data_IF_987914744252
#
_entry.id   IF_987914744252
#
_cell.length_a   1.000
_cell.length_b   1.000
_cell.length_c   1.000
_cell.angle_alpha   90.00
_cell.angle_beta   90.00
_cell.angle_gamma   90.00
#
_symmetry.space_group_name_H-M   'P 1'
#
loop_
_entity.id
_entity.type
_entity.pdbx_description
1 polymer ?
#
# COMPACT_ATOMS: atom_id res chain seq x y z
N UNK A 1 23.80 -30.90 13.29
CA UNK A 1 23.09 -31.11 13.84
C UNK A 1 22.10 -29.88 14.27
N UNK A 2 22.29 -29.78 15.63
CA UNK A 2 22.07 -28.55 16.66
C UNK A 2 22.20 -26.94 16.23
N UNK A 3 22.90 -26.63 15.05
CA UNK A 3 23.30 -25.36 14.44
C UNK A 3 22.38 -25.21 13.49
N UNK A 4 21.71 -26.62 12.44
CA UNK A 4 21.06 -26.72 11.45
C UNK A 4 19.53 -26.73 11.89
N UNK A 5 18.85 -27.20 13.00
CA UNK A 5 17.89 -27.00 13.47
C UNK A 5 17.89 -26.02 13.96
N UNK A 6 18.68 -25.13 14.70
CA UNK A 6 18.11 -23.65 15.04
C UNK A 6 17.76 -22.76 13.51
N UNK A 7 18.92 -22.89 12.79
CA UNK A 7 18.85 -21.94 11.20
C UNK A 7 16.92 -22.21 10.62
N UNK A 8 16.85 -23.97 11.08
CA UNK A 8 15.37 -24.24 10.29
C UNK A 8 14.19 -23.40 11.57
N UNK A 9 14.69 -23.54 12.28
CA UNK A 9 13.38 -22.62 13.32
C UNK A 9 13.38 -21.60 13.23
N UNK A 10 14.49 -20.75 12.69
CA UNK A 10 14.60 -19.33 12.65
C UNK A 10 14.29 -18.82 11.45
N UNK A 11 14.31 -19.71 10.25
CA UNK A 11 13.54 -19.55 8.83
C UNK A 11 12.21 -19.62 8.97
N UNK A 12 11.49 -20.69 9.96
CA UNK A 12 10.42 -20.24 9.99
C UNK A 12 9.97 -19.48 10.20
N UNK A 13 10.13 -19.24 11.84
CA UNK A 13 10.08 -17.87 12.50
C UNK A 13 9.95 -16.55 12.04
N UNK A 14 11.11 -16.76 11.39
CA UNK A 14 11.27 -14.87 10.95
C UNK A 14 9.82 -14.99 9.50
N UNK A 15 9.95 -16.10 8.93
CA UNK A 15 9.02 -15.75 7.81
C UNK A 15 7.68 -15.81 8.43
N UNK A 16 7.51 -16.61 9.36
CA UNK A 16 6.18 -16.45 10.11
C UNK A 16 5.43 -15.14 10.38
N UNK A 17 6.83 -14.29 10.77
CA UNK A 17 6.68 -12.92 11.40
C UNK A 17 6.70 -11.40 10.67
N UNK A 18 7.77 -11.58 9.77
CA UNK A 18 7.69 -10.65 8.45
C UNK A 18 6.84 -11.29 7.26
N UNK A 19 6.55 -12.44 6.92
CA UNK A 19 5.72 -13.00 5.94
C UNK A 19 6.09 -12.36 4.21
N UNK A 20 7.07 -12.42 3.90
CA UNK A 20 7.72 -11.89 2.46
C UNK A 20 7.37 -12.96 1.86
N UNK A 21 7.37 -11.78 0.56
CA UNK A 21 7.28 -12.93 -1.02
C UNK A 21 7.77 -14.46 -0.77
N UNK A 22 7.28 -14.90 -0.95
CA UNK A 22 8.36 -16.47 -1.78
C UNK A 22 8.64 -16.21 -3.51
N UNK A 23 9.37 -14.98 -3.66
CA UNK A 23 9.02 -14.22 -5.03
C UNK A 23 10.22 -13.85 -4.94
N UNK A 24 11.61 -14.01 -5.95
CA UNK A 24 12.68 -13.86 -6.50
C UNK A 24 13.16 -11.77 -6.74
N UNK A 25 11.47 -11.76 -7.48
CA UNK A 25 11.08 -10.67 -7.44
C UNK A 25 11.50 -8.93 -6.62
N UNK A 26 10.93 -9.93 -5.65
CA UNK A 26 10.40 -9.28 -4.42
C UNK A 26 11.47 -8.58 -3.14
N UNK A 27 11.85 -7.17 -3.35
CA UNK A 27 12.94 -7.00 -2.39
C UNK A 27 13.00 -7.74 -1.14
N UNK A 28 11.86 -7.90 -0.25
CA UNK A 28 11.49 -8.20 1.11
C UNK A 28 12.19 -9.59 1.18
N UNK A 29 11.53 -10.61 0.13
CA UNK A 29 12.54 -11.88 0.01
C UNK A 29 14.08 -11.97 -0.29
N UNK A 30 14.55 -11.16 -1.24
CA UNK A 30 15.69 -10.68 -1.07
C UNK A 30 16.59 -10.88 -0.30
N UNK A 31 16.37 -9.48 0.50
CA UNK A 31 17.15 -9.09 1.72
C UNK A 31 16.56 -10.35 2.95
N UNK A 32 15.24 -10.84 2.83
CA UNK A 32 15.22 -11.84 3.46
C UNK A 32 15.59 -13.89 3.47
N UNK A 33 15.96 -13.71 2.40
CA UNK A 33 16.95 -14.92 1.78
C UNK A 33 19.06 -14.35 1.96
N UNK A 34 19.11 -13.06 2.10
CA UNK A 34 20.34 -12.66 2.02
C UNK A 34 20.68 -12.65 3.44
N UNK A 35 19.49 -12.47 4.47
CA UNK A 35 19.89 -12.24 6.20
C UNK A 35 19.96 -13.61 6.61
N UNK A 36 19.59 -14.41 6.12
CA UNK A 36 19.22 -15.91 6.61
C UNK A 36 20.97 -16.97 6.19
N UNK A 37 21.09 -16.21 4.30
CA UNK A 37 22.26 -17.09 4.17
C UNK A 37 23.54 -16.53 4.78
N UNK A 38 23.45 -15.31 5.61
CA UNK A 38 24.57 -14.43 5.99
C UNK A 38 24.69 -14.88 7.67
N UNK A 39 23.50 -15.49 8.15
CA UNK A 39 23.43 -16.54 9.46
C UNK A 39 24.01 -17.43 9.75
N UNK A 40 23.88 -18.19 8.37
CA UNK A 40 24.47 -19.22 7.92
C UNK A 40 25.99 -19.43 7.65
N UNK A 41 26.32 -18.38 7.18
CA UNK A 41 27.75 -17.85 6.75
C UNK A 41 27.87 -17.54 8.27
N UNK A 42 28.10 -16.95 9.03
CA UNK A 42 28.55 -16.87 10.53
C UNK A 42 28.18 -18.23 11.61
N UNK A 43 27.08 -19.11 11.19
CA UNK A 43 27.50 -20.16 12.33
C UNK A 43 28.12 -21.39 11.73
N UNK A 44 28.09 -21.23 10.36
CA UNK A 44 29.32 -22.48 9.89
C UNK A 44 30.77 -21.69 8.77
N UNK A 45 31.03 -20.67 8.42
CA UNK A 45 31.67 -20.27 7.93
C UNK A 45 33.08 -19.68 9.10
N UNK A 46 32.33 -19.62 10.57
CA UNK A 46 33.80 -19.47 11.23
C UNK A 46 34.18 -20.98 12.07
N UNK A 47 35.74 -21.33 12.45
CA UNK A 47 36.46 -22.20 12.86
C UNK A 47 35.93 -22.65 14.05
N UNK A 48 35.56 -23.47 14.55
CA UNK A 48 35.49 -24.09 16.34
C UNK A 48 36.73 -23.67 16.92
N UNK A 49 36.09 -22.72 17.87
CA UNK A 49 36.76 -21.60 19.40
C UNK A 49 36.75 -20.62 19.07
N UNK A 50 36.50 -19.73 18.88
CA UNK A 50 35.96 -18.23 18.79
C UNK A 50 35.95 -17.79 19.74
N UNK A 51 36.75 -17.42 20.44
CA UNK A 51 36.38 -17.12 22.10
C UNK A 51 36.29 -15.48 21.48
N UNK A 52 35.33 -14.89 21.38
CA UNK A 52 34.98 -13.48 21.21
C UNK A 52 35.16 -12.11 22.12
N UNK A 53 34.85 -12.46 23.33
CA UNK A 53 35.77 -12.47 24.74
C UNK A 53 36.93 -12.63 25.29
N UNK A 54 37.63 -11.58 25.03
CA UNK A 54 39.48 -11.79 25.63
C UNK A 54 39.20 -10.77 27.15
N UNK A 55 39.35 -11.46 28.35
CA UNK A 55 40.03 -10.60 29.09
C UNK A 55 40.76 -10.30 29.24
N UNK A 56 40.81 -8.53 28.99
CA UNK A 56 42.04 -7.91 29.67
C UNK A 56 42.09 -7.18 30.82
N UNK A 57 43.67 -7.75 31.15
CA UNK A 57 44.11 -7.26 33.20
C UNK A 57 44.86 -5.82 32.76
N UNK A 58 43.52 -4.47 32.83
CA UNK A 58 43.90 -3.10 33.16
C UNK A 58 44.91 -3.23 34.25
N UNK A 59 46.20 -2.37 34.26
CA UNK A 59 47.45 -1.70 35.43
C UNK A 59 46.40 -1.88 36.48
N UNK A 60 45.46 -1.86 36.88
CA UNK A 60 44.59 -1.55 38.14
C UNK A 60 43.50 -2.58 38.78
N UNK A 61 43.59 -3.76 38.20
CA UNK A 61 42.70 -5.25 38.75
C UNK A 61 41.16 -4.89 38.13
N UNK A 62 41.08 -4.38 37.57
CA UNK A 62 39.65 -4.72 36.73
C UNK A 62 39.91 -5.15 35.34
N UNK A 63 39.71 -6.56 35.77
CA UNK A 63 38.83 -7.37 33.98
C UNK A 63 38.15 -6.18 33.24
N UNK A 64 38.64 -6.06 32.21
CA UNK A 64 37.41 -5.49 31.16
C UNK A 64 37.32 -6.60 29.92
N UNK A 65 36.10 -7.13 29.58
CA UNK A 65 35.45 -7.97 28.31
C UNK A 65 35.56 -6.73 26.94
N UNK A 66 36.92 -7.30 26.71
CA UNK A 66 37.17 -6.80 24.56
C UNK A 66 37.24 -7.52 23.64
N UNK A 67 36.48 -7.30 22.66
CA UNK A 67 36.54 -8.09 21.72
C UNK A 67 37.74 -8.71 21.57
N UNK A 68 37.79 -10.06 20.85
CA UNK A 68 38.93 -10.33 20.19
C UNK A 68 38.33 -10.48 19.20
N UNK A 69 38.51 -10.01 18.01
CA UNK A 69 39.10 -10.25 16.53
C UNK A 69 40.15 -10.64 15.95
N UNK A 70 41.30 -11.03 16.55
CA UNK A 70 42.40 -11.51 15.93
C UNK A 70 42.19 -13.38 16.11
N UNK A 71 42.74 -13.49 15.04
CA UNK A 71 42.09 -14.81 14.57
C UNK A 71 40.44 -15.15 14.31
N UNK A 72 39.77 -14.04 13.05
CA UNK A 72 38.78 -14.07 12.52
C UNK A 72 39.06 -14.90 10.92
N UNK A 73 39.59 -16.33 11.11
CA UNK A 73 39.64 -16.91 9.92
C UNK A 73 38.02 -17.67 9.19
N UNK A 74 37.62 -16.77 8.27
CA UNK A 74 36.48 -17.45 7.49
C UNK A 74 36.74 -18.78 6.53
N UNK A 75 36.53 -19.84 6.96
CA UNK A 75 36.76 -21.34 6.07
C UNK A 75 36.48 -21.00 4.75
N UNK A 76 36.18 -22.17 3.76
CA UNK A 76 35.70 -22.24 2.66
C UNK A 76 34.14 -22.10 2.45
N UNK A 77 33.37 -22.83 3.17
CA UNK A 77 31.96 -22.67 2.93
C UNK A 77 30.86 -21.07 3.29
N UNK A 78 32.16 -20.48 4.17
CA UNK A 78 31.80 -18.97 4.84
C UNK A 78 32.17 -18.11 3.61
N UNK A 79 33.32 -18.13 3.12
CA UNK A 79 33.71 -17.44 1.94
C UNK A 79 32.77 -17.65 0.93
N UNK A 80 32.41 -19.07 0.34
CA UNK A 80 31.47 -19.35 -0.82
C UNK A 80 29.75 -18.32 -0.52
N UNK A 81 29.46 -18.82 0.79
CA UNK A 81 28.03 -18.12 1.29
C UNK A 81 28.31 -16.34 1.22
N UNK A 82 29.30 -15.78 1.59
CA UNK A 82 29.62 -14.45 1.65
C UNK A 82 29.41 -14.24 0.13
N UNK A 83 30.24 -14.62 -0.79
CA UNK A 83 30.55 -14.05 -2.26
C UNK A 83 28.84 -15.00 -3.03
N UNK A 84 28.22 -15.65 -2.33
CA UNK A 84 26.76 -15.82 -2.83
C UNK A 84 25.90 -14.56 -2.87
N UNK A 85 25.72 -14.32 -1.21
CA UNK A 85 25.58 -13.10 -1.24
C UNK A 85 25.58 -11.89 -1.92
N UNK A 86 26.93 -11.64 -2.09
CA UNK A 86 27.49 -10.42 -3.15
C UNK A 86 27.20 -10.42 -4.44
N UNK A 87 27.26 -11.71 -4.95
CA UNK A 87 26.63 -12.24 -5.89
C UNK A 87 24.86 -11.89 -6.35
N UNK A 88 23.93 -12.15 -5.53
CA UNK A 88 22.96 -11.78 -5.29
C UNK A 88 22.37 -10.59 -5.26
N UNK A 89 23.01 -9.88 -4.53
CA UNK A 89 22.71 -8.28 -4.37
C UNK A 89 23.17 -7.15 -5.48
N UNK A 90 24.64 -8.21 -6.02
CA UNK A 90 25.09 -7.35 -6.96
C UNK A 90 24.05 -7.84 -8.38
N UNK A 91 23.97 -8.77 -8.60
CA UNK A 91 23.11 -9.01 -9.63
C UNK A 91 21.21 -8.52 -9.77
N UNK A 92 20.91 -8.06 -8.37
CA UNK A 92 19.59 -7.69 -8.00
C UNK A 92 19.92 -5.80 -8.19
N UNK A 93 21.11 -5.14 -8.44
CA UNK A 93 21.98 -4.33 -8.45
C UNK A 93 21.44 -3.97 -10.30
N UNK A 94 22.14 -4.60 -10.36
CA UNK A 94 22.49 -4.86 -11.87
C UNK A 94 21.38 -4.64 -13.25
N UNK A 95 20.15 -5.56 -12.45
CA UNK A 95 18.96 -5.89 -12.67
C UNK A 95 17.91 -4.54 -12.70
N UNK A 96 18.39 -3.70 -11.66
CA UNK A 96 17.47 -2.61 -11.39
C UNK A 96 18.08 -1.58 -11.80
N UNK A 97 19.57 -1.35 -11.99
CA UNK A 97 20.41 -0.64 -13.16
C UNK A 97 19.62 -0.64 -14.32
N UNK A 98 19.89 -1.77 -14.85
CA UNK A 98 19.40 -2.44 -16.32
C UNK A 98 17.87 -1.81 -16.88
N UNK A 99 17.15 -2.00 -15.31
CA UNK A 99 15.71 -1.76 -15.82
C UNK A 99 15.44 -0.45 -15.28
N UNK A 100 16.40 0.04 -14.80
CA UNK A 100 15.77 2.12 -14.26
C UNK A 100 15.79 2.68 -15.54
N UNK A 101 14.41 3.98 -15.21
CA UNK A 101 14.36 4.57 -16.18
C UNK A 101 15.18 5.48 -17.12
N UNK A 102 16.32 5.59 -16.46
CA UNK A 102 17.52 5.69 -17.09
C UNK A 102 17.79 5.14 -18.29
N UNK A 103 17.57 4.02 -18.60
CA UNK A 103 18.06 2.92 -19.72
C UNK A 103 16.05 2.35 -20.45
N UNK A 104 15.06 2.52 -19.71
CA UNK A 104 14.10 2.50 -19.87
C UNK A 104 13.10 3.42 -19.79
N UNK A 105 13.39 4.39 -19.71
CA UNK A 105 12.27 5.90 -19.69
C UNK A 105 11.06 5.64 -21.07
N UNK A 106 10.95 5.03 -21.77
CA UNK A 106 9.97 4.73 -22.89
C UNK A 106 9.01 3.91 -22.01
N UNK A 107 9.42 2.59 -21.38
CA UNK A 107 8.31 1.39 -20.45
C UNK A 107 8.01 2.21 -19.80
N UNK A 108 8.85 3.43 -18.67
CA UNK A 108 8.32 4.09 -17.65
C UNK A 108 6.90 4.88 -18.47
N UNK A 109 7.73 5.46 -19.40
CA UNK A 109 6.23 6.43 -20.03
C UNK A 109 5.02 5.70 -20.28
N UNK A 110 4.91 4.54 -20.47
CA UNK A 110 3.80 3.54 -21.37
C UNK A 110 3.71 2.68 -20.25
N UNK A 111 3.63 2.77 -19.00
CA UNK A 111 3.39 1.47 -17.88
C UNK A 111 1.67 2.05 -17.56
N UNK A 112 1.27 2.69 -18.10
CA UNK A 112 -0.17 3.35 -17.76
C UNK A 112 -0.33 4.22 -19.37
N UNK A 113 -1.53 3.76 -19.89
CA UNK A 113 -2.21 4.23 -20.92
C UNK A 113 -3.48 5.13 -20.16
N UNK A 114 -3.14 6.92 -20.82
CA UNK A 114 -4.23 8.14 -20.83
C UNK A 114 -4.68 8.53 -21.62
N UNK A 115 -6.06 8.13 -21.48
CA UNK A 115 -6.79 9.05 -22.52
C UNK A 115 -7.17 10.33 -22.39
N UNK A 116 -6.98 10.88 -23.26
CA UNK A 116 -7.27 12.69 -22.89
C UNK A 116 -8.63 12.61 -23.64
N UNK A 117 -9.34 13.75 -23.31
CA UNK A 117 -11.15 13.90 -23.15
C UNK A 117 -10.71 15.56 -22.83
N UNK A 118 -11.92 16.01 -23.60
CA UNK A 118 -12.14 17.62 -23.27
C UNK A 118 -12.87 17.44 -22.16
N UNK A 119 -13.01 18.33 -21.57
CA UNK A 119 -13.90 18.34 -20.24
C UNK A 119 -15.53 18.35 -20.52
N UNK A 120 -15.82 18.88 -21.98
CA UNK A 120 -16.83 18.37 -21.93
C UNK A 120 -18.00 17.18 -22.12
N UNK A 121 -16.79 16.33 -22.09
CA UNK A 121 -16.99 14.85 -22.22
C UNK A 121 -17.14 13.90 -20.85
N UNK A 122 -16.74 15.56 -19.90
CA UNK A 122 -16.80 15.03 -18.17
C UNK A 122 -18.28 14.57 -17.69
N UNK A 123 -18.07 12.91 -17.18
CA UNK A 123 -19.32 12.21 -16.72
C UNK A 123 -20.36 13.37 -16.01
N UNK A 124 -21.48 13.46 -16.03
CA UNK A 124 -22.36 13.91 -15.65
C UNK A 124 -22.70 13.63 -14.23
N UNK A 125 -22.02 13.82 -13.35
CA UNK A 125 -22.24 13.65 -11.80
C UNK A 125 -23.01 14.22 -11.15
N UNK A 126 -23.30 13.47 -10.39
CA UNK A 126 -24.27 13.69 -9.62
C UNK A 126 -24.07 14.84 -8.45
N UNK A 127 -23.74 16.00 -8.03
CA UNK A 127 -23.10 16.69 -7.29
C UNK A 127 -23.57 16.65 -6.07
N UNK A 128 -24.95 15.81 -5.90
CA UNK A 128 -25.01 15.68 -4.53
C UNK A 128 -24.45 14.17 -4.24
N UNK A 129 -23.76 13.38 -4.97
CA UNK A 129 -23.10 12.54 -4.82
C UNK A 129 -21.37 12.72 -4.08
N UNK A 130 -21.09 14.21 -4.19
CA UNK A 130 -19.54 14.25 -4.21
C UNK A 130 -19.33 14.51 -2.75
N UNK A 131 -18.69 13.18 -2.11
CA UNK A 131 -18.09 13.71 -0.85
C UNK A 131 -17.70 14.43 -0.12
N UNK A 132 -18.10 15.12 0.71
CA UNK A 132 -18.19 16.18 1.28
C UNK A 132 -17.19 16.15 2.55
N UNK A 133 -16.83 15.08 3.08
CA UNK A 133 -16.34 14.78 4.04
C UNK A 133 -14.71 13.92 3.37
N UNK A 134 -13.53 14.56 4.57
CA UNK A 134 -11.97 13.53 3.92
C UNK A 134 -12.19 12.38 4.65
N UNK A 135 -11.10 12.03 4.84
CA UNK A 135 -10.65 10.86 5.50
C UNK A 135 -10.89 11.00 6.84
N UNK A 136 -10.13 11.69 7.24
CA UNK A 136 -9.59 12.20 8.65
C UNK A 136 -11.15 12.27 9.68
N UNK A 137 -12.08 13.50 8.96
CA UNK A 137 -13.59 13.44 9.53
C UNK A 137 -14.07 12.20 9.54
N UNK A 138 -14.12 11.18 8.28
CA UNK A 138 -15.01 10.21 8.53
C UNK A 138 -14.29 9.17 9.61
N UNK A 139 -12.91 9.10 10.05
CA UNK A 139 -12.42 8.43 10.91
C UNK A 139 -12.82 8.80 12.46
N UNK A 140 -13.05 10.28 12.63
CA UNK A 140 -13.55 10.76 14.03
C UNK A 140 -15.09 10.61 14.17
N UNK A 141 -15.71 10.83 13.16
CA UNK A 141 -17.51 10.38 13.09
C UNK A 141 -17.71 8.81 13.67
N UNK A 142 -16.79 8.16 12.98
CA UNK A 142 -17.04 6.63 13.00
C UNK A 142 -16.25 6.46 14.52
N UNK A 143 -15.71 7.04 15.18
CA UNK A 143 -14.67 6.74 16.15
C UNK A 143 -15.87 7.39 17.02
N UNK A 144 -16.23 8.69 17.01
CA UNK A 144 -16.84 9.22 18.16
C UNK A 144 -18.41 8.36 18.24
N UNK A 145 -19.01 7.98 16.99
CA UNK A 145 -20.36 7.20 17.22
C UNK A 145 -20.07 5.83 17.87
N UNK A 146 -18.84 5.03 17.72
CA UNK A 146 -18.65 3.55 18.42
C UNK A 146 -18.60 3.45 19.48
N UNK A 147 -17.71 5.26 19.92
CA UNK A 147 -17.49 5.53 21.29
C UNK A 147 -18.82 6.01 22.49
N UNK A 148 -19.89 6.45 21.19
CA UNK A 148 -21.46 6.43 22.01
C UNK A 148 -22.31 5.41 22.74
N UNK A 149 -21.15 3.73 21.93
CA UNK A 149 -22.16 2.47 21.52
C UNK A 149 -21.46 1.80 23.55
N UNK A 150 -22.11 1.91 24.49
CA UNK A 150 -21.42 1.75 25.88
C UNK A 150 -21.26 0.71 25.96
N UNK A 151 -21.86 -0.31 25.33
CA UNK A 151 -21.98 -2.03 24.95
C UNK A 151 -20.21 -2.29 24.53
N UNK A 152 -20.14 -1.79 23.66
CA UNK A 152 -18.95 -2.61 22.34
C UNK A 152 -18.02 -1.54 22.77
N UNK A 153 -17.34 -0.45 23.40
CA UNK A 153 -16.70 0.14 23.22
C UNK A 153 -15.35 -0.27 24.11
N UNK A 154 -15.84 -1.22 25.11
CA UNK A 154 -15.32 -2.06 26.07
C UNK A 154 -14.29 -3.09 25.24
N UNK A 155 -15.02 -3.60 24.38
CA UNK A 155 -14.17 -4.45 23.56
C UNK A 155 -13.87 -4.50 22.14
N UNK A 156 -14.12 -3.24 21.83
CA UNK A 156 -13.53 -3.35 20.32
C UNK A 156 -13.29 -2.00 20.30
N UNK A 157 -12.89 -1.74 18.91
CA UNK A 157 -11.50 -0.47 18.36
C UNK A 157 -12.19 -0.43 16.89
N UNK A 158 -12.71 0.79 16.42
CA UNK A 158 -12.69 0.85 14.90
C UNK A 158 -11.05 0.45 14.23
N UNK A 159 -10.99 0.16 13.07
CA UNK A 159 -9.58 -0.06 12.38
C UNK A 159 -9.52 1.14 11.57
N UNK A 160 -8.23 1.39 11.67
CA UNK A 160 -7.75 3.07 11.05
C UNK A 160 -7.89 3.61 9.36
N UNK A 161 -8.04 1.80 8.87
CA UNK A 161 -8.11 1.70 7.25
C UNK A 161 -9.60 2.39 6.24
N UNK A 162 -10.61 2.89 6.83
CA UNK A 162 -11.82 3.74 6.50
C UNK A 162 -11.93 3.32 5.14
N UNK A 163 -11.71 2.30 4.77
CA UNK A 163 -12.26 1.75 2.83
C UNK A 163 -13.13 2.79 2.53
N UNK A 164 -13.01 3.68 1.19
CA UNK A 164 -13.99 4.32 0.67
C UNK A 164 -14.41 3.19 -0.59
N UNK A 165 -15.66 2.85 -0.40
CA UNK A 165 -16.57 2.23 -1.18
C UNK A 165 -17.95 3.44 -2.05
N UNK A 166 -18.38 2.27 -2.92
CA UNK A 166 -19.62 2.72 -3.39
C UNK A 166 -20.39 1.82 -3.49
N UNK A 167 -21.74 2.26 -2.13
CA UNK A 167 -22.74 1.22 -2.22
C UNK A 167 -23.89 1.77 -3.12
N UNK A 168 -24.83 1.41 -3.53
CA UNK A 168 -25.93 1.98 -4.66
C UNK A 168 -25.59 3.17 -5.62
N UNK A 169 -24.56 3.31 -5.80
CA UNK A 169 -23.82 4.56 -6.78
C UNK A 169 -23.72 5.94 -5.37
N UNK A 170 -23.81 5.70 -3.80
CA UNK A 170 -23.30 6.98 -3.00
C UNK A 170 -21.80 6.18 -2.43
N UNK A 171 -21.21 7.31 -2.08
CA UNK A 171 -20.18 7.58 -1.23
C UNK A 171 -20.23 7.12 -0.17
N UNK A 172 -19.84 5.93 0.69
CA UNK A 172 -19.59 5.59 1.86
C UNK A 172 -17.77 5.12 2.07
N UNK A 173 -17.43 5.34 3.52
CA UNK A 173 -16.48 4.55 3.65
C UNK A 173 -16.49 3.67 4.99
N UNK A 174 -16.56 2.36 4.97
CA UNK A 174 -16.48 1.26 5.81
C UNK A 174 -15.06 1.20 6.77
N UNK A 175 -14.89 0.58 7.76
CA UNK A 175 -14.20 0.26 8.69
C UNK A 175 -15.07 -1.19 9.24
N UNK A 176 -13.85 -2.43 9.59
CA UNK A 176 -14.55 -3.49 10.80
C UNK A 176 -13.70 -2.79 11.70
N UNK A 177 -14.24 -3.52 13.14
CA UNK A 177 -14.16 -3.30 13.88
C UNK A 177 -12.99 -4.28 14.50
N UNK A 178 -12.02 -3.87 15.48
CA UNK A 178 -10.91 -4.49 15.97
C UNK A 178 -10.67 -4.72 17.00
N UNK A 179 -10.30 -5.74 17.83
CA UNK A 179 -10.55 -6.35 19.21
C UNK A 179 -9.57 -5.38 20.00
N UNK A 180 -10.01 -4.40 21.23
CA UNK A 180 -9.17 -3.20 21.77
C UNK A 180 -7.86 -3.98 22.14
N UNK A 181 -7.85 -4.99 22.90
CA UNK A 181 -6.51 -5.70 23.52
C UNK A 181 -6.46 -7.12 22.99
N UNK A 182 -5.41 -7.81 23.65
CA UNK A 182 -4.87 -9.13 22.86
C UNK A 182 -5.89 -9.55 24.27
N UNK A 183 -6.41 -9.25 25.93
CA UNK A 183 -7.42 -9.95 26.40
C UNK A 183 -9.11 -9.86 25.30
N UNK A 184 -9.55 -8.80 24.79
CA UNK A 184 -10.41 -8.90 24.03
C UNK A 184 -10.47 -9.87 23.08
N UNK A 185 -9.50 -9.95 22.69
CA UNK A 185 -8.88 -11.29 21.55
C UNK A 185 -9.39 -12.09 21.85
N UNK A 186 -8.59 -12.55 22.70
CA UNK A 186 -8.98 -14.23 23.55
C UNK A 186 -9.90 -14.27 23.90
N UNK A 187 -10.81 -13.35 24.64
CA UNK A 187 -12.30 -13.61 24.95
C UNK A 187 -13.31 -13.77 24.06
N UNK A 188 -13.34 -12.79 22.93
CA UNK A 188 -14.06 -13.09 21.76
C UNK A 188 -13.93 -13.78 20.53
N UNK A 189 -12.92 -14.14 20.49
CA UNK A 189 -12.58 -14.59 18.83
C UNK A 189 -13.06 -15.70 18.91
N UNK A 190 -13.37 -16.37 19.72
CA UNK A 190 -14.55 -17.58 19.53
C UNK A 190 -16.34 -16.79 18.55
N UNK A 191 -16.23 -15.90 19.46
CA UNK A 191 -17.81 -15.25 18.81
C UNK A 191 -17.40 -14.80 17.70
N UNK A 192 -16.36 -14.00 17.34
CA UNK A 192 -15.59 -13.21 16.39
C UNK A 192 -16.53 -11.95 16.05
N UNK A 193 -16.17 -11.10 15.18
CA UNK A 193 -16.42 -9.92 15.43
C UNK A 193 -17.70 -9.38 14.53
N UNK A 194 -18.92 -9.04 15.18
CA UNK A 194 -20.18 -9.15 14.98
C UNK A 194 -20.95 -7.70 13.66
N UNK A 195 -19.94 -6.83 13.80
CA UNK A 195 -20.58 -5.43 13.39
C UNK A 195 -19.27 -4.91 12.24
N UNK A 196 -19.88 -3.96 11.55
CA UNK A 196 -18.46 -2.73 11.08
C UNK A 196 -19.34 -1.58 10.85
N UNK A 197 -18.32 -0.44 10.82
CA UNK A 197 -18.81 0.63 11.38
C UNK A 197 -19.08 1.52 9.43
N UNK A 198 -19.92 1.94 8.48
CA UNK A 198 -20.30 2.36 7.67
C UNK A 198 -20.29 3.79 7.86
N UNK A 199 -19.88 4.98 7.18
CA UNK A 199 -19.97 6.82 7.27
C UNK A 199 -20.34 6.63 5.90
N UNK A 200 -21.46 7.54 5.75
CA UNK A 200 -21.91 8.19 4.57
C UNK A 200 -20.80 9.35 4.10
N UNK A 201 -20.52 9.73 3.21
CA UNK A 201 -19.23 10.67 2.57
C UNK A 201 -20.11 12.13 2.34
N UNK A 202 -21.79 12.13 2.19
CA UNK A 202 -22.31 12.92 1.97
C UNK A 202 -22.97 13.63 3.23
N UNK A 203 -23.92 12.65 4.03
CA UNK A 203 -24.33 13.23 4.40
C UNK A 203 -23.67 13.33 6.27
N UNK A 204 -22.55 12.64 6.26
CA UNK A 204 -21.50 12.61 7.78
C UNK A 204 -21.89 11.89 8.72
N UNK A 205 -23.19 11.01 8.65
CA UNK A 205 -23.79 9.82 9.23
C UNK A 205 -23.17 8.92 9.19
N UNK A 206 -23.10 7.85 10.43
CA UNK A 206 -22.28 6.96 10.87
C UNK A 206 -23.35 5.58 11.31
N UNK A 207 -23.26 4.61 10.72
CA UNK A 207 -24.19 3.52 11.16
C UNK A 207 -23.27 2.19 11.81
N UNK A 208 -23.85 1.89 12.67
CA UNK A 208 -23.17 0.54 13.10
C UNK A 208 -23.86 -0.73 12.02
N UNK A 209 -23.19 -1.36 11.58
CA UNK A 209 -23.75 -2.72 10.51
C UNK A 209 -23.78 -4.03 11.04
N UNK A 210 -24.79 -4.76 11.87
CA UNK A 210 -24.83 -6.18 12.36
C UNK A 210 -24.45 -6.84 10.79
N UNK A 211 -23.68 -7.85 10.75
CA UNK A 211 -23.21 -8.82 10.27
C UNK A 211 -24.17 -10.40 10.40
N UNK A 212 -24.64 -10.99 9.83
CA UNK A 212 -25.76 -11.90 9.34
C UNK A 212 -24.73 -13.02 10.10
N UNK A 213 -23.44 -13.38 9.53
CA UNK A 213 -22.06 -14.17 10.37
C UNK A 213 -20.92 -13.27 10.62
N UNK A 214 -20.77 -13.01 11.86
CA UNK A 214 -19.34 -12.44 12.24
C UNK A 214 -17.98 -12.92 11.47
N UNK A 215 -17.67 -11.63 11.51
CA UNK A 215 -15.97 -11.50 11.11
C UNK A 215 -15.43 -12.47 11.83
N UNK A 216 -14.29 -13.66 11.39
CA UNK A 216 -13.07 -14.59 11.83
C UNK A 216 -11.75 -14.46 11.69
N UNK A 217 -11.95 -13.66 10.34
CA UNK A 217 -10.70 -13.64 10.08
C UNK A 217 -10.68 -11.59 9.54
N UNK A 218 -9.90 -10.96 10.45
CA UNK A 218 -9.13 -9.79 10.49
C UNK A 218 -8.25 -9.44 10.16
N UNK A 219 -7.60 -8.24 10.35
CA UNK A 219 -6.04 -7.70 10.79
C UNK A 219 -5.87 -7.25 11.95
N UNK A 220 -6.93 -7.59 12.84
CA UNK A 220 -6.67 -7.51 14.45
C UNK A 220 -6.63 -9.21 15.34
N UNK A 221 -7.20 -9.86 14.59
CA UNK A 221 -7.16 -11.58 14.21
C UNK A 221 -5.43 -11.91 15.11
N UNK A 222 -5.23 -13.03 15.54
CA UNK A 222 -3.77 -13.46 15.79
C UNK A 222 -3.66 -14.70 15.33
N UNK A 223 -2.47 -15.17 14.75
CA UNK A 223 -1.98 -16.45 14.19
C UNK A 223 -2.78 -16.62 12.78
N UNK A 224 -2.99 -17.71 12.33
CA UNK A 224 -4.01 -18.45 11.54
C UNK A 224 -5.02 -17.65 10.68
N UNK A 225 -5.87 -16.83 11.86
CA UNK A 225 -6.98 -16.08 11.09
C UNK A 225 -6.48 -14.40 10.88
N UNK A 226 -5.53 -13.88 11.07
CA UNK A 226 -5.16 -12.67 10.82
C UNK A 226 -4.74 -13.20 8.94
N UNK A 227 -5.60 -11.49 8.58
CA UNK A 227 -5.54 -11.68 6.91
C UNK A 227 -4.56 -11.84 6.19
N UNK A 228 -3.24 -11.17 6.66
CA UNK A 228 -1.88 -10.87 5.77
C UNK A 228 -1.38 -12.62 6.13
N UNK A 229 -1.81 -12.99 6.94
CA UNK A 229 -0.87 -14.30 7.48
C UNK A 229 -1.58 -15.24 6.67
N UNK A 230 -2.90 -15.42 6.65
CA UNK A 230 -3.77 -16.29 6.19
C UNK A 230 -3.14 -16.25 4.88
N UNK A 231 -3.60 -15.16 4.23
CA UNK A 231 -3.38 -14.98 2.78
C UNK A 231 -1.68 -15.46 2.35
N UNK A 232 -0.41 -15.57 3.08
CA UNK A 232 0.48 -15.21 2.73
C UNK A 232 0.74 -17.16 2.90
N UNK A 233 0.40 -18.04 3.83
CA UNK A 233 0.24 -19.49 3.60
C UNK A 233 -0.13 -19.73 2.16
N UNK A 234 -1.66 -19.49 2.15
CA UNK A 234 -2.66 -19.35 0.57
C UNK A 234 -1.74 -19.02 -0.48
N UNK A 235 -1.24 -18.49 -0.50
CA UNK A 235 -0.44 -17.52 -1.52
C UNK A 235 0.98 -17.17 -1.15
N UNK A 236 1.66 -17.81 -1.29
CA UNK A 236 3.06 -17.94 -0.84
C UNK A 236 4.15 -16.99 -1.82
N UNK A 237 3.91 -17.14 -2.95
CA UNK A 237 4.83 -16.70 -3.97
C UNK A 237 4.12 -15.09 -4.43
N UNK A 238 3.12 -15.22 -4.23
CA UNK A 238 2.21 -13.63 -4.51
C UNK A 238 2.18 -12.61 -4.16
N UNK A 239 2.70 -11.38 -4.73
CA UNK A 239 3.29 -10.36 -4.66
C UNK A 239 1.91 -9.59 -3.99
N UNK A 240 1.78 -9.08 -2.76
CA UNK A 240 0.26 -8.18 -2.51
C UNK A 240 0.99 -7.27 -1.52
N UNK A 241 0.20 -6.07 -1.23
CA UNK A 241 0.26 -5.45 -0.05
C UNK A 241 -0.48 -5.53 0.96
N UNK A 242 -1.17 -4.61 1.87
CA UNK A 242 -2.36 -5.05 2.55
C UNK A 242 -3.73 -5.19 1.82
N UNK A 243 -4.35 -5.99 2.25
CA UNK A 243 -6.04 -6.16 1.84
C UNK A 243 -6.56 -5.19 2.63
N UNK A 244 -7.67 -4.32 1.16
CA UNK A 244 -8.49 -3.40 1.75
C UNK A 244 -9.96 -4.33 2.39
N UNK A 245 -10.19 -4.06 3.47
CA UNK A 245 -11.29 -4.07 3.89
C UNK A 245 -12.74 -3.64 2.88
N UNK A 246 -13.18 -4.69 2.56
CA UNK A 246 -14.85 -4.17 1.46
C UNK A 246 -16.27 -5.00 1.93
N UNK A 247 -17.29 -4.12 1.08
CA UNK A 247 -18.32 -5.28 1.37
C UNK A 247 -19.06 -5.11 0.27
N UNK A 248 -19.72 -6.40 -0.25
CA UNK A 248 -20.49 -6.72 -1.45
C UNK A 248 -21.99 -5.72 -1.28
N UNK A 249 -22.55 -5.91 -2.02
CA UNK A 249 -23.78 -5.15 -1.71
C UNK A 249 -25.37 -5.39 -1.22
N UNK A 250 -25.01 -6.75 -0.67
CA UNK A 250 -25.42 -7.30 0.28
C UNK A 250 -24.99 -7.32 1.88
N UNK A 251 -23.56 -6.33 1.90
CA UNK A 251 -23.10 -6.21 3.06
C UNK A 251 -22.40 -7.01 3.73
N UNK A 252 -21.95 -8.00 3.55
CA UNK A 252 -20.93 -9.17 3.80
C UNK A 252 -19.75 -8.58 3.52
N UNK A 253 -18.61 -9.10 4.78
CA UNK A 253 -17.48 -8.18 4.75
C UNK A 253 -16.39 -9.08 3.89
N UNK A 254 -15.60 -8.63 3.49
CA UNK A 254 -14.32 -9.32 2.50
C UNK A 254 -12.87 -8.42 2.63
N UNK A 255 -12.00 -9.11 2.63
CA UNK A 255 -10.72 -8.74 2.52
C UNK A 255 -10.26 -8.68 1.12
N UNK A 256 -10.15 -7.21 0.17
CA UNK A 256 -9.35 -7.73 -1.50
C UNK A 256 -8.14 -7.28 -1.61
N UNK A 257 -7.36 -8.28 -1.62
CA UNK A 257 -5.66 -8.39 -1.98
C UNK A 257 -5.19 -8.09 -3.66
N UNK A 258 -4.83 -7.14 -3.96
CA UNK A 258 -4.86 -6.82 -5.19
C UNK A 258 -2.86 -7.63 -5.36
N UNK A 259 -3.08 -8.56 -6.46
CA UNK A 259 -1.47 -9.06 -6.71
C UNK A 259 -0.79 -8.12 -7.81
N UNK A 260 0.42 -8.32 -7.59
CA UNK A 260 1.38 -7.21 -8.52
C UNK A 260 2.18 -8.16 -8.89
N UNK A 261 2.60 -8.11 -9.90
CA UNK A 261 4.00 -8.14 -11.21
C UNK A 261 4.27 -6.92 -10.58
N UNK A 262 5.89 -6.93 -10.98
CA UNK A 262 7.18 -6.35 -10.76
C UNK A 262 7.60 -6.08 -12.62
N UNK A 263 6.62 -5.20 -13.12
CA UNK A 263 7.42 -4.80 -14.46
C UNK A 263 8.90 -4.19 -14.56
N UNK A 264 9.56 -4.43 -15.54
CA UNK A 264 11.02 -3.90 -16.09
C UNK A 264 11.26 -4.41 -14.80
N UNK A 265 11.67 -6.18 -14.67
CA UNK A 265 12.45 -6.58 -13.76
C UNK A 265 11.84 -6.72 -12.53
N UNK A 266 12.78 -5.47 -11.03
CA UNK A 266 12.30 -5.18 -10.15
C UNK A 266 11.48 -3.68 -9.86
N UNK A 267 11.38 -3.10 -10.78
CA UNK A 267 11.07 -1.61 -10.70
C UNK A 267 9.03 -1.68 -10.67
N UNK A 268 8.70 -1.69 -11.26
CA UNK A 268 7.35 -1.03 -11.55
C UNK A 268 6.30 -2.31 -10.86
N UNK A 269 5.61 -1.85 -9.49
CA UNK A 269 4.46 -3.26 -9.43
C UNK A 269 3.40 -3.35 -10.18
N UNK A 270 2.42 -4.10 -11.29
CA UNK A 270 1.29 -3.39 -11.82
C UNK A 270 0.72 -4.66 -11.34
N UNK A 271 -0.91 -4.35 -10.96
CA UNK A 271 -1.50 -5.48 -11.11
C UNK A 271 -2.12 -6.78 -11.76
N UNK A 272 -2.17 -7.71 -11.50
CA UNK A 272 -2.23 -9.08 -12.37
C UNK A 272 -3.52 -9.47 -11.84
N UNK A 273 -4.04 -9.25 -10.77
CA UNK A 273 -5.25 -10.24 -10.77
C UNK A 273 -5.68 -9.70 -9.18
N UNK A 274 -6.58 -10.14 -8.58
CA UNK A 274 -7.48 -9.76 -7.13
C UNK A 274 -7.38 -10.73 -6.58
N UNK A 275 -6.93 -10.74 -5.14
CA UNK A 275 -7.39 -12.43 -4.30
C UNK A 275 -8.50 -11.81 -3.27
N UNK A 276 -9.64 -12.19 -3.51
CA UNK A 276 -11.15 -12.27 -2.77
C UNK A 276 -11.10 -12.88 -1.11
N UNK A 277 -10.67 -12.77 0.11
CA UNK A 277 -11.17 -13.77 1.34
C UNK A 277 -12.80 -13.65 1.72
N UNK A 278 -13.06 -14.27 2.16
CA UNK A 278 -14.40 -13.98 2.75
C UNK A 278 -14.34 -14.08 4.18
N UNK A 279 -14.20 -12.69 4.95
CA UNK A 279 -13.90 -12.78 6.35
C UNK A 279 -14.56 -13.45 7.45
N UNK A 280 -15.56 -14.13 7.08
CA UNK A 280 -16.53 -15.01 7.85
C UNK A 280 -15.86 -16.74 8.39
N UNK A 281 -15.27 -17.15 7.34
CA UNK A 281 -14.64 -18.60 6.99
C UNK A 281 -13.68 -18.56 6.33
N UNK A 282 -12.65 -17.44 6.23
CA UNK A 282 -11.69 -17.38 5.37
C UNK A 282 -11.26 -18.48 4.07
N UNK A 283 -12.61 -18.39 3.56
CA UNK A 283 -12.56 -18.66 2.10
C UNK A 283 -11.41 -18.13 0.99
N UNK A 284 -10.51 -18.08 0.17
CA UNK A 284 -10.40 -17.15 -0.68
C UNK A 284 -10.05 -17.47 -2.43
N UNK A 285 -10.69 -16.92 -2.98
CA UNK A 285 -10.42 -16.74 -4.44
C UNK A 285 -9.90 -16.15 -5.54
N UNK A 286 -9.05 -16.02 -5.96
CA UNK A 286 -8.10 -15.28 -7.09
C UNK A 286 -8.87 -14.98 -8.12
N UNK A 287 -9.01 -13.92 -8.46
CA UNK A 287 -9.67 -13.13 -10.24
C UNK A 287 -8.88 -13.00 -11.19
N UNK A 288 -8.87 -13.01 -12.27
CA UNK A 288 -8.26 -12.32 -12.75
C UNK A 288 -8.59 -10.69 -13.47
N UNK A 289 -8.01 -9.88 -13.72
CA UNK A 289 -8.37 -8.21 -13.82
C UNK A 289 -9.73 -8.47 -14.62
N UNK A 290 -10.17 -9.16 -15.68
CA UNK A 290 -11.41 -9.00 -16.21
C UNK A 290 -12.32 -9.83 -15.08
N UNK A 291 -12.43 -10.78 -14.52
CA UNK A 291 -13.25 -11.42 -13.72
C UNK A 291 -13.65 -10.98 -12.35
N UNK A 292 -13.13 -9.35 -11.96
CA UNK A 292 -13.60 -9.00 -11.31
C UNK A 292 -14.63 -8.84 -10.56
N UNK A 293 -15.37 -9.48 -9.10
CA UNK A 293 -16.73 -9.01 -9.46
C UNK A 293 -16.79 -7.64 -9.46
N UNK A 294 -18.38 -7.15 -9.69
CA UNK A 294 -18.74 -5.58 -9.82
C UNK A 294 -18.43 -4.93 -8.66
N UNK A 295 -18.99 -5.16 -7.74
CA UNK A 295 -18.76 -4.95 -5.39
C UNK A 295 -17.80 -4.53 -5.77
N UNK A 296 -16.20 -4.72 -6.40
CA UNK A 296 -15.00 -4.74 -5.36
C UNK A 296 -14.60 -3.47 -6.01
N UNK A 297 -14.49 -2.43 -5.62
CA UNK A 297 -14.00 -1.13 -6.09
C UNK A 297 -12.99 -0.91 -6.12
N UNK A 298 -11.73 -1.54 -5.70
CA UNK A 298 -10.16 -0.88 -5.14
C UNK A 298 -9.29 -1.89 -5.71
N UNK A 299 -9.64 -2.24 -7.16
CA UNK A 299 -8.62 -3.23 -7.46
C UNK A 299 -6.96 -2.34 -8.10
N UNK A 300 -7.04 -1.08 -8.19
CA UNK A 300 -6.00 -0.20 -8.30
C UNK A 300 -5.69 0.77 -7.35
N UNK A 301 -5.15 0.38 -6.23
CA UNK A 301 -5.12 1.12 -5.20
C UNK A 301 -4.06 2.41 -5.68
N UNK A 302 -4.50 3.67 -5.22
CA UNK A 302 -3.98 5.03 -5.20
C UNK A 302 -2.73 5.42 -5.55
N UNK A 303 -1.86 5.13 -4.33
CA UNK A 303 -0.14 5.26 -4.32
C UNK A 303 0.03 4.60 -5.25
N UNK A 304 -0.05 3.68 -5.95
CA UNK A 304 0.79 2.79 -6.95
C UNK A 304 0.22 3.45 -8.52
N UNK A 305 -1.45 4.03 -8.36
CA UNK A 305 -1.39 4.68 -9.64
C UNK A 305 -0.58 5.97 -9.76
N UNK A 306 -0.78 6.71 -8.87
CA UNK A 306 -0.27 8.23 -8.67
C UNK A 306 1.33 7.73 -8.91
N UNK A 307 1.91 7.28 -8.66
CA UNK A 307 3.40 6.52 -9.39
C UNK A 307 3.55 6.52 -10.53
N UNK A 308 2.55 5.85 -11.09
CA UNK A 308 2.37 5.41 -12.28
C UNK A 308 2.16 6.03 -13.38
N UNK A 309 0.96 7.34 -12.56
CA UNK A 309 0.37 8.35 -13.40
C UNK A 309 1.71 9.76 -13.61
N UNK A 310 2.29 9.66 -12.85
CA UNK A 310 4.10 10.14 -12.64
C UNK A 310 4.88 9.65 -13.31
N UNK A 311 5.10 8.26 -13.58
CA UNK A 311 5.95 7.88 -14.11
C UNK A 311 5.82 8.34 -15.96
N UNK A 312 4.26 7.98 -16.69
CA UNK A 312 3.61 8.43 -17.54
C UNK A 312 4.27 10.19 -18.18
N UNK A 313 3.79 10.89 -16.98
CA UNK A 313 3.73 12.21 -17.11
C UNK A 313 5.51 12.93 -17.03
N UNK A 314 6.40 12.54 -16.94
CA UNK A 314 7.75 12.13 -16.61
C UNK A 314 8.94 12.19 -17.62
N UNK A 315 8.30 11.08 -18.14
CA UNK A 315 9.29 10.16 -19.14
C UNK A 315 8.57 10.00 -20.46
N UNK A 316 7.91 10.58 -20.64
CA UNK A 316 7.05 10.70 -22.07
C UNK A 316 8.05 11.33 -23.22
N UNK A 317 8.93 12.65 -22.41
CA UNK A 317 10.10 12.68 -23.80
C UNK A 317 11.20 11.93 -23.40
N UNK A 318 11.34 11.20 -22.37
CA UNK A 318 12.47 10.77 -22.41
C UNK A 318 13.27 10.64 -21.17
N UNK A 319 14.22 10.01 -20.66
CA UNK A 319 14.94 10.58 -19.44
C UNK A 319 15.86 11.96 -19.29
N UNK A 320 16.58 11.94 -20.56
CA UNK A 320 17.50 13.54 -20.06
C UNK A 320 16.69 14.57 -20.37
N UNK A 321 15.14 14.49 -21.11
CA UNK A 321 14.30 15.74 -21.23
C UNK A 321 13.35 15.73 -19.40
N UNK A 322 13.17 14.96 -19.44
CA UNK A 322 13.04 14.50 -17.83
C UNK A 322 14.08 15.11 -16.55
N UNK A 323 14.97 14.97 -16.73
CA UNK A 323 16.20 15.67 -15.67
C UNK A 323 16.69 16.95 -16.37
N UNK A 324 16.65 17.29 -17.38
CA UNK A 324 17.46 18.27 -17.88
C UNK A 324 16.35 19.97 -18.20
N UNK A 325 15.78 19.60 -19.33
CA UNK A 325 15.06 20.29 -19.77
C UNK A 325 14.06 20.52 -19.28
N UNK A 326 13.08 19.49 -18.92
CA UNK A 326 11.91 19.42 -17.95
C UNK A 326 10.30 20.06 -19.36
N UNK A 327 11.25 19.72 -20.94
CA UNK A 327 10.26 20.23 -21.24
C UNK A 327 9.06 19.20 -21.28
N UNK A 328 7.42 19.72 -21.55
CA UNK A 328 6.37 19.09 -20.88
C UNK A 328 6.14 17.96 -19.93
N UNK A 329 7.16 18.29 -19.24
CA UNK A 329 6.90 17.30 -17.96
C UNK A 329 5.80 17.20 -16.95
N UNK A 330 4.85 16.33 -16.85
CA UNK A 330 3.94 16.86 -15.96
C UNK A 330 3.90 15.54 -14.29
N UNK A 331 3.38 16.13 -14.04
CA UNK A 331 3.65 15.56 -12.25
C UNK A 331 1.81 15.51 -11.97
N UNK A 332 1.41 14.53 -10.72
CA UNK A 332 0.19 14.80 -10.52
C UNK A 332 0.20 16.11 -9.29
N UNK A 333 -0.71 16.73 -8.77
CA UNK A 333 -1.08 17.88 -7.69
C UNK A 333 -0.56 16.80 -6.45
N UNK A 334 -0.48 17.49 -5.48
CA UNK A 334 -0.26 16.78 -3.60
C UNK A 334 -1.72 16.54 -3.66
N UNK A 335 -1.81 15.38 -2.61
CA UNK A 335 -3.00 14.68 -2.94
C UNK A 335 -4.11 14.07 -3.77
N UNK A 336 -4.81 13.16 -3.77
CA UNK A 336 -5.92 12.89 -4.73
C UNK A 336 -7.31 12.81 -3.47
N UNK A 337 -8.09 12.40 -4.34
CA UNK A 337 -9.55 12.60 -3.50
C UNK A 337 -10.40 11.32 -4.90
N UNK A 338 -11.58 11.10 -4.10
CA UNK A 338 -11.93 9.88 -4.68
C UNK A 338 -13.65 10.57 -5.18
N UNK A 339 -14.23 9.61 -6.31
CA UNK A 339 -15.52 10.58 -7.17
C UNK A 339 -16.30 8.59 -6.95
N UNK A 340 -17.31 8.84 -6.62
CA UNK A 340 -18.44 7.65 -6.94
C UNK A 340 -18.85 8.41 -8.64
N UNK A 341 -18.78 7.44 -9.44
CA UNK A 341 -19.56 7.59 -10.34
C UNK A 341 -20.11 6.35 -11.19
N UNK A 342 -21.36 6.17 -11.76
CA UNK A 342 -21.97 4.82 -11.36
C UNK A 342 -22.04 4.07 -9.80
N UNK A 343 -21.47 3.04 -10.44
CA UNK A 343 -21.46 2.13 -9.36
C UNK A 343 -19.79 2.09 -8.83
N UNK A 344 -18.79 2.71 -9.56
CA UNK A 344 -17.56 2.74 -9.43
C UNK A 344 -17.04 3.79 -8.98
N UNK A 345 -15.87 3.33 -7.65
CA UNK A 345 -14.73 4.48 -7.42
C UNK A 345 -13.88 5.07 -8.44
N UNK A 346 -13.73 6.05 -8.42
CA UNK A 346 -12.83 7.02 -9.47
C UNK A 346 -11.94 8.01 -8.53
N UNK A 347 -10.66 7.30 -8.25
CA UNK A 347 -9.36 8.57 -8.37
C UNK A 347 -9.52 9.74 -9.31
N UNK A 348 -9.27 10.51 -8.19
CA UNK A 348 -9.32 11.75 -8.91
C UNK A 348 -8.10 12.99 -8.54
N UNK A 349 -7.18 13.58 -9.57
CA UNK A 349 -5.90 13.80 -8.53
C UNK A 349 -5.96 14.82 -9.93
N UNK A 350 -5.21 16.25 -9.35
CA UNK A 350 -5.23 17.43 -10.58
C UNK A 350 -3.49 16.90 -10.82
N UNK A 351 -3.04 17.33 -12.18
CA UNK A 351 -2.37 17.40 -13.18
C UNK A 351 -1.52 18.83 -13.24
N UNK A 352 -0.41 19.05 -12.60
CA UNK A 352 0.74 20.07 -13.29
C UNK A 352 1.92 20.06 -14.11
N UNK A 353 2.55 21.34 -14.22
CA UNK A 353 3.50 21.59 -15.34
C UNK A 353 4.39 20.91 -13.94
N UNK A 354 5.96 20.16 -14.23
CA UNK A 354 6.64 20.10 -13.40
C UNK A 354 8.14 21.77 -13.27
N UNK A 355 7.94 22.20 -13.72
CA UNK A 355 8.23 23.18 -14.34
C UNK A 355 8.11 24.57 -13.10
N UNK A 356 8.85 25.85 -13.00
CA UNK A 356 8.67 26.72 -12.02
C UNK A 356 7.30 27.37 -12.13
N UNK A 357 6.56 27.61 -13.40
CA UNK A 357 5.31 27.66 -13.80
C UNK A 357 4.49 26.65 -13.41
N UNK A 358 4.09 26.72 -12.14
CA UNK A 358 2.83 25.27 -11.96
C UNK A 358 1.58 25.88 -12.93
N UNK A 359 1.63 25.65 -14.05
CA UNK A 359 -0.05 25.71 -14.67
C UNK A 359 -0.76 24.67 -14.41
N UNK A 360 -1.57 24.28 -13.83
CA UNK A 360 -2.45 23.58 -13.73
C UNK A 360 -3.06 22.89 -15.40
N UNK A 361 -2.83 22.08 -15.73
CA UNK A 361 -2.88 21.36 -16.81
C UNK A 361 -3.99 20.63 -17.17
N UNK A 362 -5.25 20.36 -16.17
CA UNK A 362 -5.80 19.85 -16.01
C UNK A 362 -5.85 18.77 -14.56
N UNK A 363 -6.97 17.65 -15.19
CA UNK A 363 -7.18 16.48 -13.75
C UNK A 363 -7.67 15.26 -13.93
N UNK A 364 -6.66 14.20 -13.99
CA UNK A 364 -6.92 12.76 -14.12
C UNK A 364 -8.12 12.39 -13.17
N UNK A 365 -8.56 11.38 -14.14
CA UNK A 365 -9.93 10.22 -13.35
C UNK A 365 -9.39 8.92 -13.37
N UNK A 366 -8.93 8.04 -12.84
CA UNK A 366 -9.21 6.82 -13.10
C UNK A 366 -9.83 5.97 -12.31
N UNK A 367 -10.99 4.75 -12.94
CA UNK A 367 -11.37 4.27 -12.20
C UNK A 367 -11.01 2.90 -11.76
N UNK A 368 -11.03 2.85 -10.24
CA UNK A 368 -10.63 2.16 -9.53
C UNK A 368 -10.38 0.66 -9.46
N UNK A 369 -11.38 -0.09 -10.04
CA UNK A 369 -11.48 -1.51 -10.76
C UNK A 369 -11.37 -1.74 -11.73
N UNK A 370 -11.39 -0.93 -13.09
CA UNK A 370 -11.00 -1.25 -14.15
C UNK A 370 -9.57 -0.64 -14.39
N UNK A 371 -9.13 0.11 -14.06
CA UNK A 371 -7.58 0.77 -14.05
C UNK A 371 -7.77 1.57 -15.22
N UNK A 372 -8.96 1.98 -15.79
CA UNK A 372 -8.78 3.23 -17.15
C UNK A 372 -8.77 4.70 -16.36
N UNK A 373 -7.48 5.23 -16.88
CA UNK A 373 -6.95 6.33 -17.22
C UNK A 373 -7.52 7.65 -17.49
N UNK A 374 -8.23 8.20 -17.58
CA UNK A 374 -8.58 9.86 -18.59
C UNK A 374 -7.98 10.77 -18.12
N UNK A 375 -7.47 11.86 -18.88
CA UNK A 375 -7.24 13.04 -18.43
C UNK A 375 -7.89 13.97 -19.17
N UNK A 376 -8.68 15.14 -18.28
CA UNK A 376 -9.43 16.08 -18.47
C UNK A 376 -8.17 17.89 -19.11
N UNK A 377 -8.48 18.04 -19.98
CA UNK A 377 -7.20 18.51 -20.35
C UNK A 377 -8.67 20.07 -19.46
N UNK A 378 -7.81 21.18 -19.37
CA UNK A 378 -8.03 23.02 -18.80
C UNK A 378 -8.22 23.66 -19.93
N UNK A 379 -7.37 23.66 -21.32
CA UNK A 379 -7.28 24.45 -22.06
C UNK A 379 -8.91 24.74 -23.15
N UNK A 380 -9.80 22.97 -22.96
CA UNK A 380 -10.97 23.84 -23.99
C UNK A 380 -12.14 23.85 -23.01
N UNK A 381 -11.93 24.21 -21.66
CA UNK A 381 -13.01 24.77 -20.91
C UNK A 381 -13.65 26.04 -20.82
N UNK A 382 -14.52 26.67 -21.12
CA UNK A 382 -15.06 27.88 -20.67
C UNK A 382 -15.04 27.98 -18.98
N UNK A 383 -14.35 28.81 -19.11
CA UNK A 383 -13.57 28.68 -17.87
C UNK A 383 -14.26 29.20 -16.52
N UNK A 384 -15.43 29.07 -16.28
CA UNK A 384 -16.22 29.14 -15.31
C UNK A 384 -16.88 27.84 -14.81
N UNK A 385 -17.63 26.89 -15.42
CA UNK A 385 -18.14 25.31 -15.33
C UNK A 385 -17.45 24.87 -14.94
N UNK A 386 -16.28 24.47 -15.65
CA UNK A 386 -15.16 23.46 -15.18
C UNK A 386 -14.48 23.86 -14.06
N UNK A 387 -14.12 25.23 -13.72
CA UNK A 387 -13.08 25.68 -12.49
C UNK A 387 -14.02 25.82 -11.21
N UNK A 388 -15.65 25.75 -11.71
CA UNK A 388 -16.50 25.67 -10.39
C UNK A 388 -16.71 24.41 -10.31
N UNK A 389 -16.95 23.46 -10.95
CA UNK A 389 -17.04 21.88 -10.71
C UNK A 389 -15.95 21.17 -10.16
N UNK A 390 -14.35 21.49 -10.53
CA UNK A 390 -13.16 21.38 -9.91
C UNK A 390 -12.74 22.07 -8.77
N UNK A 391 -13.80 23.26 -8.39
CA UNK A 391 -13.79 24.07 -6.76
C UNK A 391 -14.75 23.19 -6.01
N UNK A 392 -15.79 22.40 -6.57
CA UNK A 392 -16.37 21.28 -5.80
C UNK A 392 -16.04 20.32 -5.34
N UNK A 393 -15.35 19.45 -6.43
CA UNK A 393 -14.65 17.86 -6.57
C UNK A 393 -13.58 18.22 -5.15
N UNK A 394 -12.95 19.96 -5.25
CA UNK A 394 -11.46 20.10 -4.70
C UNK A 394 -12.25 20.81 -3.55
N UNK A 395 -13.48 20.43 -2.86
CA UNK A 395 -13.51 21.21 -1.49
C UNK A 395 -12.44 20.84 -0.36
N UNK A 396 -11.67 22.27 -0.08
CA UNK A 396 -10.67 21.84 0.48
C UNK A 396 -10.80 21.06 1.78
N UNK A 397 -9.94 19.55 2.25
CA UNK A 397 -8.87 20.20 2.69
C UNK A 397 -8.63 20.80 3.87
N UNK A 398 -8.95 20.78 4.65
CA UNK A 398 -8.58 22.48 5.54
C UNK A 398 -6.89 22.38 6.21
N UNK A 399 -6.28 21.04 5.86
CA UNK A 399 -4.82 21.30 6.07
C UNK A 399 -3.84 21.83 5.14
N UNK A 400 -3.40 22.92 5.53
CA UNK A 400 -2.09 23.31 5.08
C UNK A 400 -2.26 24.52 3.45
N UNK A 401 -3.25 25.30 3.97
CA UNK A 401 -2.30 26.83 2.84
C UNK A 401 -0.96 27.26 3.44
N UNK A 402 -0.14 27.51 2.39
CA UNK A 402 0.82 28.60 2.84
C UNK A 402 0.26 29.96 2.92
N UNK A 403 0.21 30.82 3.79
CA UNK A 403 0.14 32.03 3.72
C UNK A 403 0.54 33.01 2.95
N UNK A 404 -1.13 34.22 2.11
CA UNK A 404 0.18 34.40 0.60
C UNK A 404 0.54 35.58 1.59
N UNK A 405 2.07 35.46 0.85
CA UNK A 405 2.87 36.55 1.08
C UNK A 405 2.21 37.77 0.92
N UNK A 406 2.01 39.08 2.11
CA UNK A 406 1.61 40.16 2.36
C UNK A 406 2.61 41.29 1.64
N UNK A 407 1.80 41.74 0.13
CA UNK A 407 2.56 42.64 -0.38
C UNK A 407 1.77 43.50 0.31
N UNK A 408 2.88 44.35 0.66
CA UNK A 408 2.71 45.63 1.67
C UNK A 408 3.80 46.70 0.95
N UNK A 409 3.44 47.68 -0.18
CA UNK A 409 4.17 48.64 -0.89
C UNK A 409 4.21 49.51 0.31
N UNK A 410 5.62 50.08 0.25
CA UNK A 410 6.16 51.80 1.19
C UNK A 410 6.99 51.28 2.28
#
# INVERSE_FOLDING_TARGET
>A
MKRIVFELIFIATTWYIFLPPLNLTSWEFIFFLCGHLLVVAVLFGFGKGINLVKTVHVRHGKAEAALNLEGFKINRLGKILLASIGGILLLAALVSLVTSSIFQAKNYANVVSVTEKEFTEFPKTDTSKVPILDRSTAEKIGDRYLGSLTDKVSQYVAADTYTQLTIDGKPYRVTPLEYADPIKWFNNQAKGIGEYIKVDMVTGNADLVDLKTPIKYSDSEYFNRDVKRHLRFKYPTKIFKTPSFEVDDEGNPFYVATVYQKQFGLAVPRPVSVIILDATNGETKEYSLSDVPEWVDRVYPAEETIEQINYNGKYKDGFWNAMISKKNVTQTTKGYNYLSIGNDIYLYTGVTSANADESNLGFILENMRTGEITKYSLASATEESAVNQQKVLFRRNPTKQPSPSSSTSM
#
